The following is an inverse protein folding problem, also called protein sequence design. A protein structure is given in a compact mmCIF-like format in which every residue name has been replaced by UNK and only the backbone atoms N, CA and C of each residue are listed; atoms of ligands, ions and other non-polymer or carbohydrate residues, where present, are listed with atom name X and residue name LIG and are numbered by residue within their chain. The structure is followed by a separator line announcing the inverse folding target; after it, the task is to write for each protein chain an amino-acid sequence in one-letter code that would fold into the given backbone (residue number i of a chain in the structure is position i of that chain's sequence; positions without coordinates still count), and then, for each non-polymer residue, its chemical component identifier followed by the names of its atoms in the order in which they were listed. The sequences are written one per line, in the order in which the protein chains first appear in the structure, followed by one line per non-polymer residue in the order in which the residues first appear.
data_IF_643290663137
#
_entry.id   IF_643290663137
#
_cell.length_a   1.000
_cell.length_b   1.000
_cell.length_c   1.000
_cell.angle_alpha   90.00
_cell.angle_beta   90.00
_cell.angle_gamma   90.00
#
_symmetry.space_group_name_H-M   'P 1'
#
loop_
_entity.id
_entity.type
_entity.pdbx_description
1 polymer ?
#
# COMPACT_ATOMS: atom_id res chain seq x y z
N UNK A 1 1.21 39.82 22.74
CA UNK A 1 -0.54 39.88 23.21
C UNK A 1 -1.01 39.51 21.63
N UNK A 2 -1.29 37.96 21.18
CA UNK A 2 -1.32 36.30 21.48
C UNK A 2 -0.89 35.53 20.14
N UNK A 3 -0.33 34.60 20.34
CA UNK A 3 -0.15 33.37 19.49
C UNK A 3 -1.20 32.79 19.56
N UNK A 4 -1.68 32.26 18.01
CA UNK A 4 -2.49 31.44 18.30
C UNK A 4 -1.95 30.25 16.85
N UNK A 5 -1.30 29.24 16.98
CA UNK A 5 -1.28 28.46 16.30
C UNK A 5 -2.72 27.62 16.48
N UNK A 6 -3.38 27.18 15.49
CA UNK A 6 -4.28 26.22 15.20
C UNK A 6 -4.09 25.09 13.92
N UNK A 7 -3.63 23.90 14.23
CA UNK A 7 -3.66 22.53 13.59
C UNK A 7 -5.55 22.94 13.53
N UNK A 8 -6.08 22.96 11.91
CA UNK A 8 -6.91 21.96 12.10
C UNK A 8 -7.28 21.88 10.69
N UNK A 9 -7.37 20.74 9.77
CA UNK A 9 -8.33 19.44 9.74
C UNK A 9 -8.97 19.49 8.36
N UNK A 10 -8.15 18.78 7.33
CA UNK A 10 -9.30 18.57 5.98
C UNK A 10 -10.82 18.68 6.55
N UNK A 11 -11.15 19.82 5.84
CA UNK A 11 -12.46 20.11 6.66
C UNK A 11 -13.48 19.31 5.12
N UNK A 12 -13.24 17.77 5.12
CA UNK A 12 -15.15 17.77 4.49
C UNK A 12 -15.65 18.43 4.63
N UNK A 13 -16.42 19.08 3.58
CA UNK A 13 -17.85 20.04 3.18
C UNK A 13 -17.94 19.95 2.01
N UNK A 14 -18.54 18.94 1.16
CA UNK A 14 -19.51 18.50 0.46
C UNK A 14 -20.41 17.42 0.75
N UNK A 15 -21.76 17.53 0.34
CA UNK A 15 -22.55 16.63 -0.12
C UNK A 15 -22.83 15.87 -1.35
N UNK A 16 -21.65 15.42 -1.72
CA UNK A 16 -21.24 14.85 -2.99
C UNK A 16 -20.57 13.31 -2.81
N UNK A 17 -21.42 11.90 -3.18
CA UNK A 17 -20.50 10.99 -3.32
C UNK A 17 -19.58 11.09 -4.52
N UNK A 18 -18.48 11.37 -4.55
CA UNK A 18 -17.63 11.34 -5.71
C UNK A 18 -16.34 11.44 -5.43
N UNK A 19 -16.29 9.86 -5.35
CA UNK A 19 -14.72 9.27 -6.09
C UNK A 19 -13.43 9.72 -5.61
N UNK A 20 -12.81 9.94 -3.55
CA UNK A 20 -12.24 10.30 -3.16
C UNK A 20 -11.32 8.57 -3.06
N UNK A 21 -11.29 7.84 -3.51
CA UNK A 21 -10.70 6.88 -3.27
C UNK A 21 -9.60 6.32 -3.89
N UNK A 22 -9.26 7.10 -5.19
CA UNK A 22 -8.43 6.75 -6.17
C UNK A 22 -7.19 8.17 -5.68
N UNK A 23 -7.39 8.93 -5.06
CA UNK A 23 -5.96 10.22 -4.73
C UNK A 23 -5.49 9.97 -3.67
N UNK A 24 -6.28 9.14 -2.13
CA UNK A 24 -5.40 8.68 -1.10
C UNK A 24 -4.07 8.23 -1.03
N UNK A 25 -3.82 7.37 -1.74
CA UNK A 25 -3.08 6.01 -2.18
C UNK A 25 -1.63 6.47 -2.17
N UNK A 26 -1.85 7.50 -3.15
CA UNK A 26 -0.45 8.28 -3.40
C UNK A 26 0.02 9.26 -2.24
N UNK A 27 -0.67 9.94 -1.21
CA UNK A 27 -0.02 10.70 -0.18
C UNK A 27 0.10 9.47 0.85
N UNK A 28 -0.64 8.59 1.17
CA UNK A 28 -0.36 7.56 2.05
C UNK A 28 1.05 6.95 2.04
N UNK A 29 1.74 6.19 0.66
CA UNK A 29 2.59 5.81 0.77
C UNK A 29 3.82 6.99 0.52
N UNK A 30 3.96 8.39 0.38
CA UNK A 30 4.74 9.04 0.47
C UNK A 30 5.11 9.81 2.58
N UNK A 31 3.73 9.41 3.18
CA UNK A 31 3.84 9.36 4.42
C UNK A 31 4.90 7.98 4.93
N UNK A 32 4.42 7.19 4.47
CA UNK A 32 5.21 5.61 4.88
C UNK A 32 6.34 5.76 4.40
N UNK A 33 7.14 6.53 3.27
CA UNK A 33 8.57 6.40 2.83
C UNK A 33 9.74 6.32 3.87
N UNK A 34 9.62 7.35 4.38
CA UNK A 34 10.72 7.24 5.83
C UNK A 34 10.50 6.44 6.59
N UNK A 35 10.01 5.78 6.87
CA UNK A 35 9.58 4.60 7.12
C UNK A 35 10.28 3.18 6.90
N UNK A 36 9.73 3.08 5.40
CA UNK A 36 10.55 2.21 4.34
C UNK A 36 11.93 2.33 4.09
N UNK A 37 12.45 3.16 4.34
CA UNK A 37 13.76 4.06 4.16
C UNK A 37 14.59 3.39 5.51
N UNK A 38 14.16 3.82 6.58
CA UNK A 38 14.35 3.50 7.84
C UNK A 38 14.67 2.29 8.16
N UNK A 39 13.95 1.42 7.29
CA UNK A 39 13.47 -0.07 7.72
C UNK A 39 12.55 -0.56 9.13
N UNK A 40 11.91 0.39 9.43
CA UNK A 40 11.05 0.38 10.44
C UNK A 40 9.60 -0.55 10.06
N UNK A 41 9.60 -0.17 8.86
CA UNK A 41 8.57 -1.07 8.35
C UNK A 41 8.88 -2.15 6.69
N UNK A 42 8.77 -3.30 6.96
CA UNK A 42 9.17 -3.87 6.32
C UNK A 42 8.34 -4.54 5.37
N UNK A 43 8.31 -5.15 4.24
CA UNK A 43 7.30 -5.62 3.62
C UNK A 43 7.59 -7.15 3.93
N UNK A 44 5.98 -7.44 4.37
CA UNK A 44 6.36 -9.24 4.48
C UNK A 44 6.08 -9.60 3.63
N UNK A 45 7.27 -10.48 2.96
CA UNK A 45 7.52 -11.67 1.83
C UNK A 45 7.41 -12.70 2.14
N UNK A 46 7.01 -13.87 1.85
CA UNK A 46 6.89 -15.13 2.36
C UNK A 46 7.32 -15.72 1.71
N UNK A 47 8.46 -16.94 2.08
CA UNK A 47 9.53 -17.57 1.66
C UNK A 47 9.31 -18.22 -0.36
N UNK A 48 7.80 -18.57 -0.55
CA UNK A 48 7.56 -18.19 -1.48
C UNK A 48 7.11 -17.64 -2.40
N UNK A 49 7.37 -16.46 -1.92
CA UNK A 49 6.85 -14.59 -2.43
C UNK A 49 7.37 -14.61 -3.81
N UNK A 50 7.78 -15.30 -4.60
CA UNK A 50 8.66 -14.57 -5.86
C UNK A 50 8.78 -15.75 -6.83
N UNK A 51 7.88 -15.32 -8.06
CA UNK A 51 7.61 -16.07 -9.78
C UNK A 51 7.93 -15.56 -10.36
N UNK A 52 8.45 -16.13 -11.25
CA UNK A 52 8.35 -15.56 -12.82
C UNK A 52 7.25 -15.63 -13.56
N UNK A 53 7.03 -14.55 -14.69
CA UNK A 53 6.18 -14.33 -15.03
C UNK A 53 5.49 -15.65 -15.69
N UNK A 54 6.06 -16.43 -16.64
CA UNK A 54 5.67 -17.64 -16.75
C UNK A 54 4.73 -18.61 -15.93
N UNK A 55 4.95 -18.93 -15.01
CA UNK A 55 4.47 -19.42 -13.59
C UNK A 55 3.51 -18.44 -12.95
N UNK A 56 2.98 -17.09 -13.54
CA UNK A 56 2.01 -16.20 -12.85
C UNK A 56 0.53 -16.91 -12.79
N UNK A 57 0.12 -18.44 -13.30
CA UNK A 57 -1.16 -19.15 -12.94
C UNK A 57 -1.08 -19.65 -11.96
N UNK A 58 0.45 -20.23 -11.43
CA UNK A 58 0.83 -20.91 -10.20
C UNK A 58 1.17 -19.59 -9.29
N UNK A 59 1.90 -18.73 -9.19
CA UNK A 59 1.28 -17.54 -8.38
C UNK A 59 -0.28 -17.12 -7.47
N UNK A 60 -1.26 -17.19 -8.63
CA UNK A 60 -2.81 -16.64 -8.30
C UNK A 60 -3.19 -18.11 -7.69
N UNK A 61 -2.96 -19.51 -7.97
CA UNK A 61 -3.31 -20.74 -7.14
C UNK A 61 -2.50 -20.61 -5.87
N UNK A 62 -1.34 -20.15 -5.62
CA UNK A 62 -0.55 -19.91 -4.48
C UNK A 62 -1.38 -18.78 -3.50
N UNK A 63 -1.63 -17.83 -4.27
CA UNK A 63 -2.79 -16.89 -3.36
C UNK A 63 -4.15 -17.32 -2.87
N UNK A 64 -4.59 -18.32 -4.04
CA UNK A 64 -5.92 -18.41 -3.80
C UNK A 64 -5.74 -19.56 -2.52
N UNK A 65 -5.41 -20.11 -2.06
CA UNK A 65 -4.83 -21.20 -1.21
C UNK A 65 -5.13 -21.07 0.10
N UNK A 66 -5.66 -19.47 0.66
CA UNK A 66 -6.13 -18.90 1.75
C UNK A 66 -5.26 -18.89 3.10
N UNK A 67 -4.05 -19.67 2.96
CA UNK A 67 -3.25 -19.81 4.03
C UNK A 67 -1.87 -18.81 4.03
N UNK A 68 -1.77 -17.70 2.96
CA UNK A 68 -0.93 -17.19 2.88
C UNK A 68 -1.14 -15.60 2.92
N UNK A 69 -0.80 -15.16 4.47
CA UNK A 69 -0.62 -13.37 4.61
C UNK A 69 0.09 -12.85 3.94
N UNK A 70 0.59 -13.37 2.91
CA UNK A 70 1.99 -12.30 2.60
C UNK A 70 1.84 -12.29 0.84
N UNK A 71 2.38 -11.04 0.92
CA UNK A 71 2.49 -10.31 -1.09
C UNK A 71 3.19 -11.47 -1.90
N UNK A 72 2.63 -12.10 -3.23
CA UNK A 72 3.13 -12.71 -4.31
C UNK A 72 3.68 -11.46 -5.17
N UNK A 73 5.07 -12.10 -5.23
CA UNK A 73 5.77 -10.76 -6.44
C UNK A 73 6.52 -11.72 -7.57
N UNK A 74 5.46 -11.13 -8.68
CA UNK A 74 5.86 -11.79 -10.03
C UNK A 74 6.92 -10.68 -11.00
N UNK A 75 8.21 -11.32 -11.11
CA UNK A 75 9.59 -10.93 -11.46
C UNK A 75 10.11 -12.14 -12.36
N UNK A 76 10.73 -11.61 -13.51
CA UNK A 76 10.95 -10.47 -14.31
C UNK A 76 9.46 -10.37 -15.06
N UNK A 77 9.03 -9.54 -15.11
CA UNK A 77 7.84 -8.90 -16.50
C UNK A 77 8.59 -8.97 -17.67
N UNK A 78 8.31 -8.99 -18.56
CA UNK A 78 8.70 -9.18 -20.03
C UNK A 78 8.06 -8.16 -21.12
#
# INVERSE_FOLDING_TARGET
MKNRTTREACKDNEGRREGCDSIQLLSILEKLEPYLESGKLKPVLGPKSQFPFSKALEAFAYLDSHWHSDKVVIYPIP
#
